data_IF_063290990849
#
_entry.id   IF_063290990849
#
_cell.length_a   1.000
_cell.length_b   1.000
_cell.length_c   1.000
_cell.angle_alpha   90.00
_cell.angle_beta   90.00
_cell.angle_gamma   90.00
#
_symmetry.space_group_name_H-M   'P 1'
#
loop_
_entity.id
_entity.type
_entity.pdbx_description
1 polymer ?
#
# COMPACT_ATOMS: atom_id res chain seq x y z
N UNK A 1 22.11 -0.64 10.31
CA UNK A 1 20.69 -0.12 10.27
C UNK A 1 20.98 1.29 10.79
N UNK A 2 21.13 2.41 10.35
CA UNK A 2 20.64 3.64 10.93
C UNK A 2 19.46 3.86 11.74
N UNK A 3 19.79 4.83 12.88
CA UNK A 3 18.46 4.78 13.53
C UNK A 3 17.42 5.53 12.60
N UNK A 4 15.88 5.86 13.07
CA UNK A 4 15.01 5.89 12.02
C UNK A 4 15.00 7.18 11.74
N UNK A 5 15.76 8.15 12.78
CA UNK A 5 15.80 10.37 12.37
C UNK A 5 16.26 10.52 11.41
N UNK A 6 17.43 9.26 11.02
CA UNK A 6 19.07 9.24 10.20
C UNK A 6 18.32 8.55 9.04
N UNK A 7 17.59 7.88 8.62
CA UNK A 7 17.03 7.03 7.75
C UNK A 7 16.79 8.01 6.36
N UNK A 8 16.78 7.55 5.51
CA UNK A 8 16.12 8.06 4.16
C UNK A 8 16.32 7.19 3.07
N UNK A 9 15.25 7.31 2.00
CA UNK A 9 15.00 6.72 0.80
C UNK A 9 15.92 7.46 -0.27
N UNK A 10 16.34 6.76 -1.14
CA UNK A 10 16.45 7.22 -2.34
C UNK A 10 16.35 6.59 -3.56
N UNK A 11 16.59 6.85 -4.90
CA UNK A 11 16.42 6.98 -6.11
C UNK A 11 18.52 7.11 -6.72
N UNK A 12 18.74 5.84 -7.57
CA UNK A 12 20.19 6.14 -7.70
C UNK A 12 20.39 5.79 -9.06
N UNK A 13 21.82 6.24 -9.71
CA UNK A 13 21.75 5.33 -11.33
C UNK A 13 23.01 5.36 -11.10
N UNK A 14 23.62 3.91 -11.38
CA UNK A 14 24.99 3.58 -11.85
C UNK A 14 25.15 3.27 -13.26
N UNK A 15 26.64 3.62 -13.44
CA UNK A 15 27.01 3.40 -14.74
C UNK A 15 27.85 2.25 -14.29
N UNK A 16 28.06 1.54 -15.32
CA UNK A 16 28.54 -0.07 -15.19
C UNK A 16 29.45 0.01 -16.59
N UNK A 17 30.75 -0.39 -16.50
CA UNK A 17 31.53 -0.41 -17.24
C UNK A 17 32.02 -1.93 -17.49
N UNK A 18 31.69 -3.30 -17.98
CA UNK A 18 32.00 -4.24 -17.61
C UNK A 18 33.44 -4.91 -18.44
N UNK A 19 33.25 -4.02 -19.31
CA UNK A 19 35.41 -3.92 -19.79
C UNK A 19 35.91 -3.43 -18.80
N UNK A 20 36.29 -2.60 -17.97
CA UNK A 20 36.52 -2.46 -16.86
C UNK A 20 36.36 -2.69 -15.89
N UNK A 21 35.62 -3.50 -15.19
CA UNK A 21 34.47 -3.97 -14.19
C UNK A 21 34.36 -2.57 -13.08
N UNK A 22 34.31 -1.55 -13.66
CA UNK A 22 33.98 -0.68 -12.93
C UNK A 22 32.39 -0.27 -13.06
N UNK A 23 32.20 0.44 -11.28
CA UNK A 23 30.82 0.92 -11.42
C UNK A 23 30.76 2.32 -10.61
N UNK A 24 30.05 3.02 -11.06
CA UNK A 24 30.23 4.60 -10.70
C UNK A 24 28.66 5.42 -10.80
N UNK A 25 28.49 5.61 -9.10
CA UNK A 25 27.01 6.18 -8.85
C UNK A 25 27.14 7.74 -9.94
N UNK A 26 25.93 7.93 -10.95
CA UNK A 26 26.16 9.26 -11.99
C UNK A 26 25.05 9.91 -11.57
N UNK A 27 23.76 9.64 -10.58
CA UNK A 27 23.13 10.20 -10.34
C UNK A 27 22.21 9.91 -9.29
N UNK A 28 21.63 10.86 -8.24
CA UNK A 28 20.79 10.01 -7.10
C UNK A 28 20.06 11.28 -6.69
N UNK A 29 18.77 11.10 -5.77
CA UNK A 29 17.82 11.85 -5.57
C UNK A 29 17.02 11.29 -4.33
N UNK A 30 16.68 12.89 -3.33
CA UNK A 30 16.12 11.49 -2.05
C UNK A 30 16.54 11.42 -0.65
N UNK A 31 18.09 11.33 -0.79
CA UNK A 31 18.45 11.40 0.38
C UNK A 31 18.85 12.74 0.86
N UNK A 32 18.96 13.63 0.62
CA UNK A 32 18.77 15.26 1.07
C UNK A 32 17.34 15.28 1.90
N UNK A 33 16.26 14.54 1.92
CA UNK A 33 14.78 14.60 2.21
C UNK A 33 15.08 14.07 3.39
N UNK A 34 16.22 13.55 3.62
CA UNK A 34 15.82 12.28 5.12
C UNK A 34 14.91 12.04 5.01
N UNK A 35 14.52 11.97 6.48
CA UNK A 35 13.55 11.39 7.08
C UNK A 35 12.03 11.29 6.42
N UNK A 36 11.63 12.38 5.79
CA UNK A 36 10.65 13.15 5.13
C UNK A 36 10.17 12.10 3.80
N UNK A 37 11.35 11.79 3.49
CA UNK A 37 10.94 10.54 2.00
C UNK A 37 11.50 9.08 2.39
N UNK A 38 11.64 9.01 3.59
CA UNK A 38 11.87 7.14 4.33
C UNK A 38 10.71 6.68 3.99
N UNK A 39 10.99 5.67 3.30
CA UNK A 39 10.18 4.19 2.97
C UNK A 39 11.12 2.99 3.74
N UNK A 40 10.68 2.46 4.71
CA UNK A 40 11.24 0.95 4.85
C UNK A 40 11.05 -0.20 3.68
N UNK A 41 10.12 0.18 3.05
CA UNK A 41 9.93 -0.74 1.95
C UNK A 41 8.62 -0.19 0.85
N UNK A 42 8.27 -0.65 0.03
CA UNK A 42 8.01 -0.33 -1.11
C UNK A 42 8.14 1.16 -1.63
N UNK A 43 9.01 0.86 -3.40
CA UNK A 43 9.38 2.29 -3.72
C UNK A 43 9.76 1.77 -4.65
N UNK A 44 10.00 2.72 -5.95
CA UNK A 44 10.53 2.50 -7.00
C UNK A 44 11.07 4.17 -8.13
N UNK A 45 11.86 3.66 -8.94
CA UNK A 45 12.36 4.98 -9.66
C UNK A 45 12.14 4.52 -11.31
N UNK A 46 11.37 5.22 -11.93
CA UNK A 46 11.44 5.20 -12.80
C UNK A 46 12.42 6.57 -13.74
N UNK A 47 12.36 5.99 -15.18
CA UNK A 47 13.75 6.10 -15.62
C UNK A 47 13.22 6.59 -17.10
N UNK A 48 12.84 8.20 -17.53
CA UNK A 48 12.14 8.56 -18.51
C UNK A 48 13.10 9.13 -20.02
N UNK A 49 14.08 9.20 -19.64
CA UNK A 49 15.41 10.07 -20.49
C UNK A 49 16.50 10.35 -20.07
N UNK A 50 17.27 11.15 -20.48
CA UNK A 50 18.49 11.65 -19.83
C UNK A 50 18.08 12.63 -18.37
N UNK A 51 18.79 12.50 -17.31
CA UNK A 51 18.16 13.51 -16.39
C UNK A 51 16.91 13.22 -16.11
N UNK A 52 16.04 12.71 -16.92
CA UNK A 52 14.68 12.88 -16.45
C UNK A 52 13.95 11.11 -15.31
N UNK A 53 13.54 11.63 -14.27
CA UNK A 53 13.00 10.61 -13.09
C UNK A 53 11.82 10.54 -12.99
N UNK A 54 10.95 9.25 -12.26
CA UNK A 54 9.88 9.58 -11.26
C UNK A 54 10.64 8.69 -10.28
N UNK A 55 9.90 9.56 -9.24
CA UNK A 55 10.90 8.74 -7.31
C UNK A 55 9.71 8.58 -6.96
N UNK A 56 9.28 7.42 -6.45
CA UNK A 56 8.31 6.87 -5.25
C UNK A 56 8.78 6.23 -4.26
N UNK A 57 8.13 6.92 -3.09
CA UNK A 57 8.70 6.56 -1.61
C UNK A 57 7.16 6.09 -1.64
N UNK A 58 7.00 4.55 -1.27
CA UNK A 58 5.19 4.68 -1.24
C UNK A 58 4.90 4.26 0.37
N UNK A 59 5.29 4.05 1.34
CA UNK A 59 5.29 3.63 2.58
C UNK A 59 6.12 4.45 4.00
N UNK A 60 5.99 5.84 3.63
CA UNK A 60 6.70 6.52 4.47
C UNK A 60 5.16 6.63 6.03
N UNK A 61 6.26 5.93 7.13
CA UNK A 61 5.50 6.36 8.24
C UNK A 61 5.71 7.14 9.46
N UNK A 62 5.07 7.37 9.86
CA UNK A 62 4.87 8.52 11.20
C UNK A 62 4.62 7.48 12.34
N UNK A 63 5.62 7.83 13.76
CA UNK A 63 4.95 7.91 14.88
C UNK A 63 5.89 8.43 15.67
N UNK A 64 4.81 9.44 17.03
CA UNK A 64 5.18 10.06 17.74
C UNK A 64 6.09 11.11 17.29
N UNK A 65 6.11 11.54 15.90
CA UNK A 65 6.87 12.66 15.12
C UNK A 65 8.34 12.18 14.87
N UNK A 66 8.58 11.29 14.99
CA UNK A 66 9.49 10.02 14.17
C UNK A 66 9.27 9.80 13.24
N UNK A 67 10.29 9.22 11.98
CA UNK A 67 9.83 8.09 11.15
C UNK A 67 9.57 7.24 11.21
N UNK A 68 9.03 5.89 11.29
CA UNK A 68 8.62 4.41 11.37
C UNK A 68 9.71 3.79 10.64
N UNK A 69 10.41 2.80 11.31
CA UNK A 69 10.76 1.41 10.53
C UNK A 69 9.35 0.35 10.03
N UNK A 70 8.29 0.74 10.29
CA UNK A 70 7.80 -0.57 10.56
C UNK A 70 6.94 -0.14 8.97
N UNK A 71 6.63 -1.17 8.61
CA UNK A 71 5.81 -1.56 7.56
C UNK A 71 4.14 -1.13 8.11
N UNK A 72 3.85 -0.21 6.83
CA UNK A 72 2.32 0.33 6.78
C UNK A 72 1.42 -0.36 7.69
N UNK A 73 1.31 -1.94 7.57
CA UNK A 73 0.22 -2.62 8.30
C UNK A 73 0.71 -2.50 9.97
N UNK A 74 1.54 -2.16 9.99
CA UNK A 74 1.76 -1.91 11.85
C UNK A 74 1.61 -0.82 12.09
N UNK A 75 1.31 0.43 11.11
CA UNK A 75 0.96 1.55 11.52
C UNK A 75 -0.42 1.80 12.10
N UNK A 76 -0.99 2.11 13.10
CA UNK A 76 -2.10 1.79 13.29
C UNK A 76 -3.06 2.99 13.98
N UNK A 77 -3.16 4.17 13.20
CA UNK A 77 -3.81 5.29 13.95
C UNK A 77 -4.82 5.64 14.95
N UNK A 78 -5.89 4.65 14.82
CA UNK A 78 -6.41 4.46 15.87
C UNK A 78 -5.77 3.99 17.16
N UNK A 79 -5.22 3.01 17.50
CA UNK A 79 -4.01 3.03 18.84
C UNK A 79 -3.33 4.13 18.98
N UNK A 80 -2.53 4.78 18.19
CA UNK A 80 -1.68 5.84 18.10
C UNK A 80 -1.96 6.92 17.58
N UNK A 81 -2.78 7.71 17.93
CA UNK A 81 -3.32 8.86 17.41
C UNK A 81 -2.37 10.31 16.72
N UNK A 82 -1.25 9.88 17.24
CA UNK A 82 0.08 10.64 16.58
C UNK A 82 1.11 9.58 15.75
N UNK A 83 -0.02 8.48 14.78
CA UNK A 83 1.03 7.77 13.69
C UNK A 83 0.56 8.15 12.10
N UNK A 84 0.98 8.64 11.35
CA UNK A 84 0.70 8.96 10.05
C UNK A 84 1.34 7.90 9.11
N UNK A 85 0.69 7.52 7.76
CA UNK A 85 1.45 6.74 6.43
C UNK A 85 0.78 7.60 5.69
N UNK A 86 2.00 7.59 4.23
CA UNK A 86 1.68 8.52 3.37
C UNK A 86 2.67 7.67 2.65
N UNK A 87 2.13 8.14 0.83
CA UNK A 87 2.76 8.20 -0.18
C UNK A 87 3.44 9.52 -0.79
N UNK A 88 5.01 9.27 -0.72
CA UNK A 88 5.33 10.94 -2.11
C UNK A 88 5.81 10.14 -3.12
N UNK A 89 5.33 11.12 -4.72
CA UNK A 89 6.12 10.42 -5.59
C UNK A 89 6.54 12.25 -6.09
N UNK A 90 7.09 12.15 -6.84
CA UNK A 90 8.01 13.41 -7.43
C UNK A 90 8.62 12.98 -8.45
N UNK A 91 8.52 13.70 -9.68
CA UNK A 91 9.03 13.77 -11.01
C UNK A 91 9.82 14.95 -11.33
N UNK A 92 11.43 14.56 -11.89
CA UNK A 92 12.14 15.61 -11.72
C UNK A 92 13.03 15.56 -13.17
N UNK A 93 13.73 16.37 -13.26
CA UNK A 93 14.27 16.86 -15.24
C UNK A 93 15.25 17.66 -14.31
N UNK A 94 16.68 17.35 -14.62
CA UNK A 94 17.79 18.03 -14.66
C UNK A 94 17.63 19.22 -13.21
N UNK A 95 17.22 18.01 -12.18
CA UNK A 95 17.27 18.99 -10.57
C UNK A 95 16.17 19.83 -10.55
N UNK A 96 15.32 19.85 -11.46
CA UNK A 96 14.04 20.52 -11.13
C UNK A 96 12.92 20.05 -11.11
N UNK A 97 12.26 20.16 -10.12
CA UNK A 97 10.85 19.48 -10.04
C UNK A 97 9.94 19.75 -10.34
N UNK A 98 9.52 18.93 -11.47
CA UNK A 98 8.54 19.12 -12.41
C UNK A 98 7.15 19.05 -11.45
N UNK A 99 6.66 17.84 -11.09
CA UNK A 99 5.89 17.44 -10.25
C UNK A 99 6.09 16.69 -8.34
N UNK A 100 5.62 16.96 -7.64
CA UNK A 100 5.02 16.32 -6.73
C UNK A 100 4.11 16.24 -6.06
N UNK A 101 3.44 14.91 -5.46
CA UNK A 101 2.29 14.38 -5.12
C UNK A 101 2.70 13.58 -3.80
N UNK A 102 1.72 14.09 -2.84
CA UNK A 102 1.46 13.24 -1.39
C UNK A 102 -0.16 12.64 -1.37
N UNK A 103 0.25 11.45 -0.81
CA UNK A 103 -0.97 10.94 -0.77
C UNK A 103 -1.22 9.97 0.45
N UNK A 104 -2.49 10.32 1.36
CA UNK A 104 -2.74 9.79 2.27
C UNK A 104 -2.35 7.89 2.48
N UNK A 105 -1.87 7.08 3.34
CA UNK A 105 -1.56 5.85 2.69
C UNK A 105 -0.40 5.25 2.24
N UNK A 106 -0.37 3.94 1.63
CA UNK A 106 0.79 3.47 1.65
C UNK A 106 0.61 2.99 -0.23
N UNK A 107 1.13 2.87 -1.00
CA UNK A 107 1.03 2.91 -2.32
C UNK A 107 2.35 2.07 -2.86
N UNK A 108 2.25 1.39 -3.26
CA UNK A 108 3.17 -0.15 -3.83
C UNK A 108 3.90 0.47 -4.99
N UNK A 109 3.63 1.33 -5.78
CA UNK A 109 4.23 2.17 -6.91
C UNK A 109 3.71 2.86 -7.26
N UNK A 110 4.11 3.91 -8.60
CA UNK A 110 3.83 5.09 -9.18
C UNK A 110 4.27 5.20 -10.10
N UNK A 111 4.04 5.15 -11.68
CA UNK A 111 4.01 4.90 -12.77
C UNK A 111 3.18 5.94 -13.52
N UNK A 112 4.25 6.41 -14.94
CA UNK A 112 3.34 7.65 -15.49
C UNK A 112 3.10 6.48 -16.76
N UNK A 113 1.21 6.39 -17.17
CA UNK A 113 0.67 5.79 -18.21
C UNK A 113 0.94 6.92 -18.94
N UNK A 114 1.47 6.47 -20.50
CA UNK A 114 0.88 6.99 -21.28
C UNK A 114 -0.38 6.28 -22.03
N UNK A 115 -1.46 7.25 -21.44
CA UNK A 115 -2.79 6.21 -22.19
C UNK A 115 -3.66 6.40 -23.56
N UNK A 116 -2.15 7.31 -24.30
CA UNK A 116 -2.54 7.57 -25.65
C UNK A 116 -1.13 7.48 -26.46
N UNK A 117 -1.66 6.68 -27.73
CA UNK A 117 -0.31 6.67 -28.84
C UNK A 117 0.22 7.59 -28.74
N UNK A 118 1.35 7.57 -29.53
CA UNK A 118 2.47 9.28 -29.79
C UNK A 118 1.83 9.41 -31.16
N UNK A 119 1.50 11.01 -31.40
CA UNK A 119 0.92 11.33 -32.28
C UNK A 119 -0.75 11.58 -32.48
N UNK A 120 -1.44 10.75 -31.57
CA UNK A 120 -2.91 10.79 -31.14
C UNK A 120 -3.13 12.52 -31.10
N UNK A 121 -4.31 12.58 -31.55
CA UNK A 121 -4.26 14.41 -31.01
C UNK A 121 -5.89 13.81 -30.37
N UNK A 122 -6.09 13.99 -29.01
CA UNK A 122 -6.87 14.02 -28.51
C UNK A 122 -7.90 15.05 -28.82
N UNK A 123 -8.96 15.31 -28.80
CA UNK A 123 -10.26 16.33 -28.65
C UNK A 123 -10.91 15.29 -28.15
N UNK A 124 -10.89 16.04 -26.45
CA UNK A 124 -12.20 15.89 -25.40
C UNK A 124 -13.05 16.42 -26.12
N UNK A 125 -14.17 16.08 -26.45
CA UNK A 125 -15.93 16.39 -26.73
C UNK A 125 -16.29 16.96 -25.06
N UNK A 126 -17.13 17.59 -25.10
CA UNK A 126 -18.41 17.44 -23.95
C UNK A 126 -18.63 16.21 -23.35
N UNK A 127 -18.15 16.84 -21.56
CA UNK A 127 -18.75 15.15 -21.15
C UNK A 127 -19.80 14.64 -21.08
N UNK A 128 -20.56 13.82 -21.05
CA UNK A 128 -21.30 13.43 -21.06
C UNK A 128 -21.33 12.53 -19.56
N UNK A 129 -22.51 13.28 -18.68
CA UNK A 129 -22.90 12.29 -17.52
C UNK A 129 -23.92 11.00 -17.77
N UNK A 130 -23.05 9.96 -17.81
CA UNK A 130 -23.68 8.71 -18.38
C UNK A 130 -24.71 7.62 -16.96
N UNK A 131 -24.12 8.24 -15.94
CA UNK A 131 -25.07 7.85 -14.90
C UNK A 131 -24.48 8.33 -13.25
N UNK A 132 -25.31 8.10 -12.54
CA UNK A 132 -24.43 8.35 -10.85
C UNK A 132 -24.55 7.50 -10.10
N UNK A 133 -23.19 7.00 -9.84
CA UNK A 133 -23.26 5.61 -8.71
C UNK A 133 -23.94 6.29 -7.27
N UNK A 134 -24.50 5.50 -7.26
CA UNK A 134 -25.30 5.60 -5.51
C UNK A 134 -25.13 4.38 -4.91
N UNK A 135 -24.12 5.10 -3.56
CA UNK A 135 -24.14 4.14 -2.83
C UNK A 135 -25.12 3.62 -2.02
N UNK A 136 -25.88 2.69 -2.43
CA UNK A 136 -27.09 2.37 -1.66
C UNK A 136 -27.17 1.71 -0.62
N UNK A 137 -25.99 1.05 -0.12
CA UNK A 137 -25.71 0.45 0.93
C UNK A 137 -24.24 0.97 1.37
N UNK A 138 -24.04 1.53 2.33
CA UNK A 138 -22.69 1.70 3.84
C UNK A 138 -23.17 0.35 4.24
N UNK A 139 -22.05 -0.31 4.40
CA UNK A 139 -22.14 -1.77 5.08
C UNK A 139 -21.78 -1.13 6.14
N UNK A 140 -22.94 -0.30 7.09
CA UNK A 140 -22.28 0.34 8.60
C UNK A 140 -23.13 -0.86 9.73
N UNK A 141 -23.65 -1.82 9.03
CA UNK A 141 -24.19 -2.89 9.35
C UNK A 141 -23.64 -4.46 9.19
N UNK A 142 -22.83 -4.86 10.21
CA UNK A 142 -22.53 -6.43 9.56
C UNK A 142 -24.35 -7.25 9.90
N UNK A 143 -24.44 -7.66 8.36
CA UNK A 143 -26.04 -8.50 7.79
C UNK A 143 -25.96 -9.15 8.84
N UNK A 144 -27.40 -9.48 9.33
CA UNK A 144 -27.07 -10.63 9.90
C UNK A 144 -27.10 -12.57 9.46
N UNK A 145 -25.97 -12.32 9.30
CA UNK A 145 -24.90 -14.35 8.73
C UNK A 145 -26.13 -14.83 9.54
N UNK A 146 -26.86 -15.73 9.19
CA UNK A 146 -26.74 -17.21 10.09
C UNK A 146 -25.52 -17.46 10.79
N UNK A 147 -25.65 -17.79 12.18
CA UNK A 147 -24.76 -18.25 13.17
C UNK A 147 -24.60 -19.65 12.38
N UNK A 148 -23.71 -19.88 11.43
CA UNK A 148 -23.19 -21.42 11.65
C UNK A 148 -21.81 -21.96 12.31
N UNK A 149 -21.93 -23.36 12.98
CA UNK A 149 -20.74 -23.63 14.02
C UNK A 149 -20.06 -24.61 12.85
N UNK A 150 -20.39 -24.58 11.54
CA UNK A 150 -19.74 -25.14 10.81
C UNK A 150 -18.54 -24.28 10.00
N UNK A 151 -17.43 -24.82 10.71
CA UNK A 151 -16.25 -24.10 10.39
C UNK A 151 -15.89 -24.58 8.68
N UNK A 152 -15.41 -23.99 8.23
CA UNK A 152 -14.52 -23.64 7.28
C UNK A 152 -14.25 -25.36 6.54
N UNK A 153 -14.21 -26.01 5.40
CA UNK A 153 -14.68 -27.10 5.18
C UNK A 153 -12.74 -27.74 5.51
N UNK A 154 -11.93 -28.78 5.57
CA UNK A 154 -10.77 -28.65 4.89
C UNK A 154 -10.36 -28.30 3.36
N UNK A 155 -11.16 -27.91 2.60
CA UNK A 155 -10.74 -27.50 1.41
C UNK A 155 -10.11 -26.10 1.61
N UNK A 156 -10.73 -25.46 2.42
CA UNK A 156 -10.59 -23.61 2.60
C UNK A 156 -9.11 -24.04 3.23
N UNK A 157 -8.60 -24.83 3.96
CA UNK A 157 -7.25 -24.49 4.93
C UNK A 157 -7.30 -23.40 5.09
N UNK A 158 -8.14 -23.00 6.30
CA UNK A 158 -7.97 -21.70 7.20
C UNK A 158 -7.31 -22.10 8.16
N UNK A 159 -6.78 -21.28 8.36
CA UNK A 159 -5.43 -21.01 9.25
C UNK A 159 -5.54 -19.54 10.06
N UNK A 160 -5.72 -19.98 11.21
CA UNK A 160 -5.76 -18.33 12.02
C UNK A 160 -4.41 -18.61 12.62
N UNK A 161 -3.67 -17.58 12.82
CA UNK A 161 -2.46 -17.22 13.40
C UNK A 161 -2.52 -15.63 14.39
N UNK A 162 -2.13 -15.94 15.42
CA UNK A 162 -2.43 -14.94 16.35
C UNK A 162 -0.60 -13.88 16.49
N UNK A 163 -0.56 -13.55 16.27
CA UNK A 163 0.97 -12.03 16.04
C UNK A 163 0.08 -10.81 16.88
N UNK A 164 0.92 -10.97 18.01
CA UNK A 164 1.19 -9.92 19.11
C UNK A 164 -0.40 -9.44 18.93
N UNK A 165 -0.70 -8.01 18.73
CA UNK A 165 -2.44 -7.32 18.85
C UNK A 165 -2.92 -7.62 17.26
N UNK A 166 -2.53 -8.67 16.94
CA UNK A 166 -3.12 -8.83 15.38
C UNK A 166 -3.62 -10.40 15.18
N UNK A 167 -4.87 -11.12 15.04
CA UNK A 167 -4.65 -11.94 14.42
C UNK A 167 -4.68 -12.20 12.55
N UNK A 168 -3.83 -13.16 12.40
CA UNK A 168 -3.62 -13.24 10.93
C UNK A 168 -4.30 -14.58 10.42
N UNK A 169 -4.97 -14.54 9.45
CA UNK A 169 -6.22 -15.34 9.01
C UNK A 169 -5.86 -15.80 7.31
N UNK A 170 -5.25 -16.82 7.47
CA UNK A 170 -5.27 -17.39 5.55
C UNK A 170 -6.07 -18.58 5.30
N UNK A 171 -6.28 -18.17 4.41
CA UNK A 171 -7.51 -19.37 3.40
C UNK A 171 -7.20 -19.49 1.85
N UNK A 172 -7.76 -20.53 1.55
CA UNK A 172 -8.53 -20.36 0.12
C UNK A 172 -10.03 -20.17 0.10
N UNK A 173 -9.97 -19.94 -1.29
CA UNK A 173 -11.65 -19.08 -1.36
C UNK A 173 -11.40 -19.39 -3.13
N UNK A 174 -12.62 -19.27 -3.37
CA UNK A 174 -13.07 -19.22 -4.40
C UNK A 174 -13.15 -17.97 -5.20
N UNK A 175 -12.62 -17.96 -6.31
CA UNK A 175 -12.91 -16.49 -7.08
C UNK A 175 -14.01 -15.90 -6.65
N UNK A 176 -14.47 -14.55 -6.98
CA UNK A 176 -15.33 -13.89 -6.76
C UNK A 176 -16.66 -14.51 -5.87
N UNK A 177 -16.00 -15.01 -4.96
CA UNK A 177 -16.43 -15.55 -3.28
C UNK A 177 -16.44 -14.23 -2.75
N UNK A 178 -17.96 -13.86 -1.53
CA UNK A 178 -17.86 -12.77 -0.93
C UNK A 178 -17.45 -13.70 0.74
N UNK A 179 -16.19 -13.27 0.94
CA UNK A 179 -15.29 -13.64 2.69
C UNK A 179 -15.68 -12.81 3.44
N UNK A 180 -16.03 -12.90 4.45
CA UNK A 180 -16.09 -11.97 5.76
C UNK A 180 -15.48 -12.70 6.91
N UNK A 181 -14.43 -12.11 7.56
CA UNK A 181 -14.46 -12.72 8.49
C UNK A 181 -15.07 -11.97 10.01
N UNK A 182 -15.06 -12.31 10.76
CA UNK A 182 -16.39 -11.75 11.74
C UNK A 182 -15.67 -12.15 13.15
N UNK A 183 -15.22 -11.69 13.64
CA UNK A 183 -14.52 -11.09 15.00
C UNK A 183 -16.04 -10.74 15.81
N UNK A 184 -15.96 -11.78 17.24
CA UNK A 184 -17.11 -11.55 17.63
C UNK A 184 -16.70 -11.70 19.75
N UNK A 185 -17.06 -10.53 19.85
CA UNK A 185 -17.06 -11.40 21.80
C UNK A 185 -17.96 -10.02 22.29
N UNK A 186 -18.13 -10.30 23.52
CA UNK A 186 -19.05 -9.80 24.71
C UNK A 186 -20.21 -8.83 23.98
N UNK A 187 -19.13 -7.76 24.15
CA UNK A 187 -19.80 -6.18 23.53
C UNK A 187 -20.26 -5.82 22.02
N UNK A 188 -19.68 -6.56 21.24
CA UNK A 188 -19.80 -6.30 19.57
C UNK A 188 -19.12 -7.43 18.89
N UNK A 189 -20.20 -7.13 17.30
CA UNK A 189 -19.24 -8.37 16.28
C UNK A 189 -18.50 -7.27 15.15
N UNK A 190 -17.54 -7.43 14.79
CA UNK A 190 -16.59 -6.65 13.63
C UNK A 190 -16.56 -7.64 12.78
N UNK A 191 -16.91 -7.02 11.37
CA UNK A 191 -16.64 -7.62 10.32
C UNK A 191 -15.41 -7.03 9.11
N UNK A 192 -14.53 -7.77 8.51
CA UNK A 192 -13.78 -7.21 7.49
C UNK A 192 -13.33 -8.40 6.47
N UNK A 193 -13.92 -7.80 5.42
CA UNK A 193 -13.84 -8.12 3.95
C UNK A 193 -12.64 -8.58 3.58
N UNK A 194 -12.76 -9.69 3.20
CA UNK A 194 -11.35 -10.32 2.41
C UNK A 194 -11.70 -10.07 0.91
N UNK A 195 -11.00 -9.85 0.25
CA UNK A 195 -10.37 -9.81 -1.11
C UNK A 195 -10.57 -10.82 -2.22
N UNK A 196 -11.40 -11.68 -2.22
CA UNK A 196 -10.89 -12.77 -3.76
C UNK A 196 -11.05 -12.67 -4.75
N UNK A 197 -10.97 -11.52 -5.63
CA UNK A 197 -11.05 -10.98 -7.15
C UNK A 197 -9.83 -11.36 -7.40
N UNK A 198 -8.37 -11.53 -6.78
CA UNK A 198 -7.58 -11.28 -7.48
C UNK A 198 -7.08 -12.23 -8.11
N UNK A 199 -7.26 -13.85 -7.50
CA UNK A 199 -6.86 -15.21 -8.34
C UNK A 199 -7.21 -16.02 -7.28
N UNK A 200 -8.02 -17.01 -8.37
CA UNK A 200 -8.66 -17.93 -7.35
C UNK A 200 -8.09 -19.28 -6.72
N UNK A 201 -6.52 -19.77 -6.64
CA UNK A 201 -5.67 -20.55 -6.16
C UNK A 201 -4.51 -19.70 -5.14
N UNK A 202 -4.56 -18.40 -4.58
CA UNK A 202 -3.72 -18.01 -3.90
C UNK A 202 -4.19 -18.00 -2.47
N UNK A 203 -3.42 -18.36 -1.42
CA UNK A 203 -3.45 -18.51 -0.31
C UNK A 203 -4.37 -16.88 0.01
N UNK A 204 -5.11 -16.76 0.51
CA UNK A 204 -5.44 -14.86 0.78
C UNK A 204 -4.97 -14.78 2.38
N UNK A 205 -3.95 -14.19 2.79
CA UNK A 205 -3.82 -13.66 4.05
C UNK A 205 -4.22 -12.11 4.54
N UNK A 206 -5.66 -12.40 5.49
CA UNK A 206 -6.04 -10.85 5.91
C UNK A 206 -5.49 -10.62 7.20
N UNK A 207 -5.38 -9.62 7.90
CA UNK A 207 -4.84 -9.37 9.45
C UNK A 207 -6.03 -8.53 10.25
N UNK A 208 -6.62 -8.76 11.35
CA UNK A 208 -7.68 -7.73 11.83
C UNK A 208 -6.56 -7.59 13.32
N UNK A 209 -6.92 -5.86 13.77
CA UNK A 209 -6.35 -6.11 15.06
C UNK A 209 -7.36 -6.33 16.64
N UNK A 210 -6.43 -6.37 17.09
CA UNK A 210 -7.43 -7.05 18.06
C UNK A 210 -6.88 -6.51 19.85
N UNK A 211 -8.69 -5.78 19.92
CA UNK A 211 -8.35 -4.71 20.80
C UNK A 211 -8.20 -5.35 22.37
N UNK A 212 -7.98 -4.53 23.39
CA UNK A 212 -7.90 -4.98 24.70
C UNK A 212 -9.33 -5.95 25.23
N UNK A 213 -10.39 -5.65 24.68
CA UNK A 213 -11.31 -6.68 25.12
C UNK A 213 -11.65 -8.34 24.40
N UNK A 214 -10.56 -7.74 23.08
CA UNK A 214 -10.93 -9.41 22.64
C UNK A 214 -9.67 -10.24 22.99
N UNK A 215 -9.07 -10.26 24.17
CA UNK A 215 -8.25 -10.42 24.76
C UNK A 215 -9.01 -11.76 26.27
#
# INVERSE_FOLDING_TARGET
>A
YLKNRDNFSRGVRYHIDTKKMEIRQVWQYGKELGATFFSPYISNVEYYGEGHYLIHSGGIGWEDGYASEKLGAYINPAKNPNSDICAKTVEQKDGVVLYAMEVDGNFYRAEKLQPYHDGENLVFGDGKVIGELEVTDTFDTIPDLPETDELVDSWHQVRIEEDDDRIVFHGRFERGSLVMLLLKNEKETRGYFINTAAVSYLAMCSGAYLEEDDR
#
